data_IF_784390916838
#
_entry.id   IF_784390916838
#
_cell.length_a   1.000
_cell.length_b   1.000
_cell.length_c   1.000
_cell.angle_alpha   90.00
_cell.angle_beta   90.00
_cell.angle_gamma   90.00
#
_symmetry.space_group_name_H-M   'P 1'
#
loop_
_entity.id
_entity.type
_entity.pdbx_description
1 polymer ?
#
# COMPACT_ATOMS: atom_id res chain seq x y z
N UNK A 1 -16.89 -18.46 10.28
CA UNK A 1 -16.03 -18.85 9.46
C UNK A 1 -14.88 -17.93 9.30
N UNK A 2 -13.95 -18.53 9.25
CA UNK A 2 -12.18 -18.35 8.97
C UNK A 2 -11.89 -17.64 8.26
N UNK A 3 -11.76 -16.55 8.58
CA UNK A 3 -10.85 -15.24 7.38
C UNK A 3 -9.21 -16.28 7.06
N UNK A 4 -9.56 -16.79 5.82
CA UNK A 4 -8.26 -17.34 5.62
C UNK A 4 -7.23 -16.18 4.95
N UNK A 5 -6.18 -16.33 4.63
CA UNK A 5 -4.89 -15.48 4.73
C UNK A 5 -4.94 -14.94 3.08
N UNK A 6 -6.35 -16.03 2.62
CA UNK A 6 -6.61 -15.46 0.85
C UNK A 6 -7.66 -13.80 1.13
N UNK A 7 -8.21 -13.35 2.07
CA UNK A 7 -8.72 -12.42 2.42
C UNK A 7 -7.82 -11.29 2.40
N UNK A 8 -5.99 -11.45 2.84
CA UNK A 8 -5.04 -10.75 2.78
C UNK A 8 -4.77 -9.83 1.50
N UNK A 9 -4.61 -10.21 0.33
CA UNK A 9 -4.81 -9.25 -0.79
C UNK A 9 -6.15 -8.38 -1.10
N UNK A 10 -7.08 -8.83 -0.73
CA UNK A 10 -8.78 -8.49 -0.85
C UNK A 10 -8.78 -6.92 0.14
N UNK A 11 -8.31 -7.43 1.73
CA UNK A 11 -8.16 -6.42 2.40
C UNK A 11 -7.18 -5.20 2.26
N UNK A 12 -6.14 -5.35 1.93
CA UNK A 12 -5.14 -4.56 1.12
C UNK A 12 -5.61 -3.91 0.28
N UNK A 13 -5.82 -4.41 -1.00
CA UNK A 13 -7.18 -3.35 -2.01
C UNK A 13 -8.18 -2.19 -1.59
N UNK A 14 -8.60 -2.93 -0.38
CA UNK A 14 -9.86 -2.29 0.22
C UNK A 14 -9.03 -0.75 1.05
N UNK A 15 -8.03 -0.71 1.74
CA UNK A 15 -7.41 -0.02 2.47
C UNK A 15 -6.82 0.67 1.72
N UNK A 16 -6.07 0.63 0.75
CA UNK A 16 -4.75 0.89 -0.44
C UNK A 16 -5.78 1.64 -1.40
N UNK A 17 -7.00 1.19 -1.58
CA UNK A 17 -8.17 2.00 -2.86
C UNK A 17 -8.88 2.83 -1.84
N UNK A 18 -8.49 3.60 -0.72
CA UNK A 18 -9.14 4.90 0.08
C UNK A 18 -7.92 5.81 -0.49
N UNK A 19 -6.71 5.47 -1.00
CA UNK A 19 -5.50 6.54 -1.42
C UNK A 19 -5.63 6.79 -2.56
N UNK A 20 -6.84 7.74 -3.07
CA UNK A 20 -6.15 8.72 -4.94
C UNK A 20 -5.33 8.23 -5.40
N UNK A 21 -5.46 7.77 -6.42
CA UNK A 21 -4.62 7.45 -7.73
C UNK A 21 -3.95 5.92 -7.43
N UNK A 22 -4.31 5.06 -6.40
CA UNK A 22 -3.56 3.65 -6.21
C UNK A 22 -4.83 2.92 -7.09
N UNK A 23 -4.67 1.87 -7.69
CA UNK A 23 -5.07 0.86 -8.41
C UNK A 23 -5.01 -0.21 -7.77
N UNK A 24 -5.91 -1.10 -8.15
CA UNK A 24 -5.79 -2.91 -7.67
C UNK A 24 -4.19 -3.28 -7.91
N UNK A 25 -3.87 -2.91 -9.19
CA UNK A 25 -2.12 -3.78 -9.97
C UNK A 25 -0.89 -2.87 -8.99
N UNK A 26 -1.73 -1.63 -8.24
CA UNK A 26 -0.40 -0.94 -7.86
C UNK A 26 -0.16 -1.50 -5.99
N UNK A 27 -2.21 -2.22 -5.64
CA UNK A 27 -2.47 -2.96 -4.51
C UNK A 27 -1.36 -4.33 -4.88
N UNK A 28 -1.55 -4.89 -5.33
CA UNK A 28 -1.32 -6.24 -5.84
C UNK A 28 0.58 -6.24 -6.00
N UNK A 29 0.55 -5.23 -6.57
CA UNK A 29 2.81 -4.96 -6.34
C UNK A 29 2.98 -5.23 -5.05
N UNK A 30 2.55 -3.50 -4.36
CA UNK A 30 2.95 -3.55 -3.12
C UNK A 30 2.72 -5.07 -2.07
N UNK A 31 1.56 -5.79 -2.14
CA UNK A 31 1.36 -6.85 -1.41
C UNK A 31 2.69 -7.68 -1.73
N UNK A 32 3.11 -8.12 -3.20
CA UNK A 32 4.17 -9.11 -3.76
C UNK A 32 5.32 -8.56 -3.09
N UNK A 33 5.87 -7.01 -3.23
CA UNK A 33 7.16 -6.83 -2.59
C UNK A 33 7.15 -6.46 -1.17
N UNK A 34 6.30 -6.23 -0.18
CA UNK A 34 6.29 -6.15 1.09
C UNK A 34 6.07 -6.92 2.12
N UNK A 35 4.93 -8.03 0.99
CA UNK A 35 4.16 -8.94 2.16
C UNK A 35 3.26 -8.63 3.56
N UNK A 36 3.79 -7.65 3.72
CA UNK A 36 3.24 -7.39 4.96
C UNK A 36 2.59 -5.86 4.97
N UNK A 37 1.77 -5.73 5.44
CA UNK A 37 1.31 -4.32 5.97
C UNK A 37 1.96 -3.26 6.57
N UNK A 38 2.49 -3.77 8.11
CA UNK A 38 3.94 -2.88 8.31
C UNK A 38 5.42 -2.76 7.47
N UNK A 39 5.88 -3.06 6.75
CA UNK A 39 6.89 -3.17 5.95
C UNK A 39 6.24 -2.26 5.03
N UNK A 40 5.31 -2.16 4.10
CA UNK A 40 4.73 -1.30 3.51
C UNK A 40 4.10 0.23 4.01
N UNK A 41 3.68 -0.02 5.24
CA UNK A 41 4.07 1.84 6.14
C UNK A 41 5.20 2.06 6.42
N UNK A 42 6.18 1.30 6.56
CA UNK A 42 7.26 1.65 7.22
C UNK A 42 8.43 1.95 5.82
N UNK A 43 7.75 1.53 4.72
CA UNK A 43 8.62 1.57 3.30
C UNK A 43 9.25 3.36 3.19
N UNK A 44 10.29 3.78 2.85
CA UNK A 44 10.75 4.70 2.25
C UNK A 44 10.11 4.95 0.88
N UNK A 45 9.90 6.55 0.15
CA UNK A 45 9.05 6.38 -0.65
C UNK A 45 9.84 6.09 -1.95
N UNK A 46 11.31 6.09 -1.41
CA UNK A 46 12.59 5.10 -3.12
C UNK A 46 12.36 3.56 -3.29
N UNK A 47 11.37 2.86 -1.95
CA UNK A 47 11.34 1.81 -2.02
C UNK A 47 9.52 1.40 -2.92
N UNK A 48 9.02 2.00 -2.25
CA UNK A 48 7.21 1.98 -2.90
C UNK A 48 7.85 2.23 -4.55
N UNK A 49 8.68 2.88 -4.77
CA UNK A 49 8.98 3.83 -6.67
C UNK A 49 9.48 2.18 -7.46
N UNK A 50 9.94 1.31 -6.59
CA UNK A 50 10.70 0.23 -6.81
C UNK A 50 9.07 -0.40 -7.45
N UNK A 51 8.05 -0.46 -7.01
CA UNK A 51 7.27 -1.04 -7.69
C UNK A 51 7.17 -0.77 -8.87
N UNK A 52 6.83 -1.69 -10.09
CA UNK A 52 6.07 -1.96 -11.73
C UNK A 52 4.97 -1.14 -10.98
N UNK A 53 4.89 0.19 -11.56
CA UNK A 53 3.59 0.79 -12.12
C UNK A 53 2.92 1.73 -10.75
N UNK A 54 4.08 1.96 -9.68
CA UNK A 54 3.86 2.80 -8.72
C UNK A 54 5.03 3.77 -8.99
N UNK A 55 4.32 4.95 -9.79
CA UNK A 55 5.40 6.17 -9.91
C UNK A 55 5.63 7.25 -8.88
N UNK A 56 6.18 8.35 -9.05
CA UNK A 56 6.75 9.06 -7.67
C UNK A 56 5.59 9.77 -7.19
N UNK A 57 4.72 10.08 -8.03
CA UNK A 57 3.07 10.74 -7.29
C UNK A 57 2.70 9.85 -6.14
N UNK A 58 2.37 8.32 -6.81
CA UNK A 58 1.90 7.34 -6.15
C UNK A 58 2.75 7.47 -4.59
N UNK A 59 3.95 6.55 -4.79
CA UNK A 59 4.87 6.36 -3.61
C UNK A 59 4.83 7.72 -2.56
N UNK A 60 5.15 8.70 -3.21
CA UNK A 60 5.07 10.14 -2.11
C UNK A 60 3.74 10.27 -1.82
N UNK A 61 2.68 10.13 -2.55
CA UNK A 61 1.29 10.11 -1.60
C UNK A 61 1.09 8.84 -0.16
N UNK A 62 1.51 8.17 -1.15
CA UNK A 62 1.33 6.55 0.18
C UNK A 62 2.10 7.24 1.51
N UNK A 63 3.52 7.21 1.16
CA UNK A 63 4.62 8.25 2.22
C UNK A 63 3.26 9.03 2.72
N UNK A 64 3.50 9.79 2.58
CA UNK A 64 2.49 11.11 2.84
C UNK A 64 1.26 10.26 3.68
N UNK A 65 0.16 9.42 3.79
CA UNK A 65 -1.29 9.36 3.99
C UNK A 65 -0.59 8.08 5.25
N UNK A 66 0.57 7.27 4.99
CA UNK A 66 0.98 6.45 6.20
C UNK A 66 2.14 7.36 6.83
N UNK A 67 2.51 8.15 7.02
CA UNK A 67 2.62 9.37 8.06
C UNK A 67 2.08 10.32 8.57
N UNK A 68 0.82 10.25 7.97
CA UNK A 68 -0.02 11.36 8.19
C UNK A 68 -0.51 11.24 9.71
N UNK A 69 -0.12 12.14 10.52
CA UNK A 69 -0.61 12.07 12.05
C UNK A 69 -2.27 12.10 11.54
N UNK A 70 -2.50 10.98 12.50
CA UNK A 70 -4.45 11.57 12.47
C UNK A 70 -4.98 11.96 13.92
N UNK A 71 -4.17 12.51 14.60
CA UNK A 71 -4.58 13.31 15.99
C UNK A 71 -5.28 14.82 15.19
N UNK A 72 -6.44 14.66 15.16
CA UNK A 72 -7.55 15.96 15.00
C UNK A 72 -8.79 15.09 16.11
#
# INVERSE_FOLDING_TARGET
MERSAEDWPGQLRDVLGCVRGVSRTDAACLAANFGTFEAMVGASSAELERCPGLGPKKAARLTAVFGQNFAD
#
